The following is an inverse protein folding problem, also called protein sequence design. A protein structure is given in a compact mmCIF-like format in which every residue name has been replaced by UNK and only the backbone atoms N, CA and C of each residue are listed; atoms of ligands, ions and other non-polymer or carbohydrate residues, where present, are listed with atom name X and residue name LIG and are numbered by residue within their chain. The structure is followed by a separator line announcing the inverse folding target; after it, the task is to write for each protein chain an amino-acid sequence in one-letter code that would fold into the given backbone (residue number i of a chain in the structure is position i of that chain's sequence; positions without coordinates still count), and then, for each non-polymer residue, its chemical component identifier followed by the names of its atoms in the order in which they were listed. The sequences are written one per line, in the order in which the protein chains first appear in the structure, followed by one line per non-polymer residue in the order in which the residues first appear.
data_IF_595348379276
#
_entry.id   IF_595348379276
#
_cell.length_a   1.000
_cell.length_b   1.000
_cell.length_c   1.000
_cell.angle_alpha   90.00
_cell.angle_beta   90.00
_cell.angle_gamma   90.00
#
_symmetry.space_group_name_H-M   'P 1'
#
loop_
_entity.id
_entity.type
_entity.pdbx_description
1 polymer ?
#
# COMPACT_ATOMS: atom_id res chain seq x y z
N UNK A 1 9.57 3.41 -9.80
CA UNK A 1 9.59 4.71 -10.56
C UNK A 1 8.40 5.09 -9.42
N UNK A 2 8.17 6.27 -9.35
CA UNK A 2 7.18 7.22 -8.34
C UNK A 2 6.30 8.01 -9.73
N UNK A 3 5.04 7.54 -9.88
CA UNK A 3 4.06 7.93 -10.93
C UNK A 3 3.97 9.43 -10.34
N UNK A 4 3.59 10.20 -11.25
CA UNK A 4 3.09 11.89 -10.55
C UNK A 4 1.73 11.56 -10.30
N UNK A 5 0.91 12.49 -9.48
CA UNK A 5 0.04 12.50 -8.51
C UNK A 5 -1.27 13.33 -10.18
N UNK A 6 -0.86 13.33 -11.19
CA UNK A 6 -1.63 13.32 -12.14
C UNK A 6 -1.69 12.29 -12.40
N UNK A 7 -1.10 10.98 -12.79
CA UNK A 7 -1.16 9.98 -13.49
C UNK A 7 -1.98 8.93 -12.91
N UNK A 8 -2.31 9.44 -11.32
CA UNK A 8 -3.04 8.34 -10.47
C UNK A 8 -4.28 8.20 -10.87
N UNK A 9 -5.15 6.98 -10.58
CA UNK A 9 -6.38 6.81 -10.66
C UNK A 9 -6.97 6.02 -9.55
N UNK A 10 -8.19 6.88 -8.81
CA UNK A 10 -8.61 6.29 -7.65
C UNK A 10 -8.57 4.92 -7.75
N UNK A 11 -8.17 4.17 -6.65
CA UNK A 11 -8.48 2.52 -6.07
C UNK A 11 -9.91 2.19 -5.52
N UNK A 12 -10.85 2.21 -6.18
CA UNK A 12 -12.73 1.99 -5.32
C UNK A 12 -12.53 -0.09 -5.36
N UNK A 13 -12.11 -0.01 -4.09
CA UNK A 13 -12.04 -1.22 -3.46
C UNK A 13 -12.21 -1.19 -1.78
N UNK A 14 -11.49 -2.05 -1.16
CA UNK A 14 -11.35 -2.37 0.04
C UNK A 14 -9.91 -2.98 0.27
N UNK A 15 -9.10 -1.92 1.02
CA UNK A 15 -7.76 -2.62 1.29
C UNK A 15 -8.03 -3.95 2.69
N UNK A 16 -7.31 -5.06 2.64
CA UNK A 16 -7.08 -6.46 3.23
C UNK A 16 -5.81 -5.89 4.17
N UNK A 17 -5.68 -6.05 5.49
CA UNK A 17 -4.78 -5.90 6.39
C UNK A 17 -4.05 -7.48 6.65
N UNK A 18 -2.80 -6.95 6.87
CA UNK A 18 -2.13 -8.94 7.47
C UNK A 18 -3.35 -9.46 8.31
N UNK A 19 -3.59 -8.82 9.57
CA UNK A 19 -4.98 -9.39 9.98
C UNK A 19 -6.02 -9.69 9.35
N UNK A 20 -6.40 -9.98 8.47
CA UNK A 20 -7.48 -9.58 7.40
C UNK A 20 -8.84 -8.53 7.65
N UNK A 21 -8.34 -7.42 8.17
CA UNK A 21 -9.34 -6.70 8.41
C UNK A 21 -9.89 -5.50 7.09
N UNK A 22 -10.39 -5.34 7.14
CA UNK A 22 -11.16 -4.86 5.86
C UNK A 22 -11.58 -3.03 6.07
N UNK A 23 -10.67 -2.24 5.11
CA UNK A 23 -10.98 -0.99 5.36
C UNK A 23 -11.41 -0.11 4.15
N UNK A 24 -12.61 0.18 3.31
CA UNK A 24 -13.24 1.07 2.46
C UNK A 24 -12.02 1.88 1.79
N UNK A 25 -11.66 1.78 0.57
CA UNK A 25 -10.89 3.39 0.07
C UNK A 25 -11.11 4.42 -0.43
N UNK A 26 -11.44 5.54 0.01
CA UNK A 26 -11.73 6.68 -0.84
C UNK A 26 -10.71 7.72 -1.39
N UNK A 27 -10.33 6.90 -2.44
CA UNK A 27 -8.98 7.55 -3.26
C UNK A 27 -7.69 7.22 -3.29
N UNK A 28 -6.62 7.45 -3.04
CA UNK A 28 -5.43 7.37 -3.26
C UNK A 28 -4.87 6.53 -1.84
N UNK A 29 -3.80 5.58 -1.98
CA UNK A 29 -3.16 5.69 -0.79
C UNK A 29 -1.59 5.19 -1.14
N UNK A 30 -0.38 5.23 -0.43
CA UNK A 30 0.93 4.45 -1.06
C UNK A 30 1.14 3.93 0.59
N UNK A 31 1.11 2.28 0.10
CA UNK A 31 1.42 1.53 1.05
C UNK A 31 3.39 1.33 1.21
N UNK A 32 3.70 1.37 1.93
CA UNK A 32 5.24 0.74 2.15
C UNK A 32 4.94 -0.36 2.98
N UNK A 33 5.14 -1.67 2.65
CA UNK A 33 5.33 -2.73 3.18
C UNK A 33 7.07 -3.34 3.45
N UNK A 34 7.04 -3.21 5.05
CA UNK A 34 8.55 -4.52 4.95
C UNK A 34 8.36 -5.65 5.30
N UNK A 35 9.15 -6.09 4.37
CA UNK A 35 9.01 -7.59 4.95
C UNK A 35 10.91 -8.10 5.30
N UNK A 36 10.67 -9.28 6.40
CA UNK A 36 11.83 -10.02 6.80
C UNK A 36 11.87 -9.47 7.87
N UNK A 37 12.91 -10.15 8.84
CA UNK A 37 13.03 -9.50 9.91
C UNK A 37 14.84 -9.00 10.51
N UNK A 38 14.60 -8.27 10.81
CA UNK A 38 15.69 -7.76 11.99
C UNK A 38 16.57 -7.40 10.29
N UNK A 39 17.81 -7.74 10.55
CA UNK A 39 18.48 -6.77 9.35
C UNK A 39 18.15 -7.38 7.85
N UNK A 40 17.56 -8.63 7.89
CA UNK A 40 17.06 -8.79 6.62
C UNK A 40 15.94 -7.97 5.66
N UNK A 41 15.18 -7.32 6.81
CA UNK A 41 14.09 -6.50 6.42
C UNK A 41 14.08 -5.08 5.53
N UNK A 42 13.37 -5.27 4.58
CA UNK A 42 12.94 -4.54 3.12
C UNK A 42 11.86 -3.92 2.69
N UNK A 43 11.75 -2.70 2.83
CA UNK A 43 10.40 -1.79 2.60
C UNK A 43 10.67 -1.78 1.24
N UNK A 44 9.59 -2.29 1.09
CA UNK A 44 8.83 -2.35 -1.07
C UNK A 44 8.07 -1.29 -1.07
N UNK A 45 8.31 -0.08 -1.83
CA UNK A 45 6.99 0.81 -2.08
C UNK A 45 6.44 0.45 -3.13
#
# INVERSE_FOLDING_TARGET
MQLAEEQLQPYVGTLVGFSGEQVEVMGYTTLLTTFGERENAKTIK
#
